data_IF_255307726655
#
_entry.id   IF_255307726655
#
_cell.length_a   1.000
_cell.length_b   1.000
_cell.length_c   1.000
_cell.angle_alpha   90.00
_cell.angle_beta   90.00
_cell.angle_gamma   90.00
#
_symmetry.space_group_name_H-M   'P 1'
#
loop_
_entity.id
_entity.type
_entity.pdbx_description
1 polymer ?
#
# COMPACT_ATOMS: atom_id res chain seq x y z
N UNK A 1 4.96 20.48 28.34
CA UNK A 1 6.39 20.83 27.80
C UNK A 1 5.99 20.23 25.84
N UNK A 2 5.21 21.61 25.48
CA UNK A 2 5.34 21.16 23.86
C UNK A 2 6.62 22.15 23.46
N UNK A 3 7.14 21.60 22.64
CA UNK A 3 8.64 22.68 22.48
C UNK A 3 9.08 23.31 21.16
N UNK A 4 7.38 23.26 20.93
CA UNK A 4 7.59 24.16 19.30
C UNK A 4 6.10 24.86 19.46
N UNK A 5 5.83 25.82 18.55
CA UNK A 5 4.80 26.20 17.92
C UNK A 5 4.95 26.33 16.76
N UNK A 6 3.86 26.31 15.51
CA UNK A 6 3.79 26.37 14.30
C UNK A 6 3.96 27.86 14.22
N UNK A 7 4.70 28.21 13.15
CA UNK A 7 4.61 29.54 12.63
C UNK A 7 3.38 30.02 11.71
N UNK A 8 2.81 30.85 10.92
CA UNK A 8 1.72 31.28 10.11
C UNK A 8 2.10 30.70 8.44
N UNK A 9 3.70 30.54 8.48
CA UNK A 9 4.14 29.71 7.14
C UNK A 9 4.12 28.02 7.36
N UNK A 10 3.29 27.23 8.33
CA UNK A 10 2.93 26.05 8.86
C UNK A 10 4.26 25.05 9.44
N UNK A 11 5.54 26.08 9.26
CA UNK A 11 6.92 25.49 9.76
C UNK A 11 7.07 25.42 11.39
N UNK A 12 7.50 24.68 12.06
CA UNK A 12 7.74 24.21 13.40
C UNK A 12 8.63 25.12 13.88
N UNK A 13 8.72 25.82 15.02
CA UNK A 13 9.73 26.78 15.61
C UNK A 13 9.74 26.18 17.34
N UNK A 14 11.03 25.86 17.35
CA UNK A 14 11.08 25.17 18.69
C UNK A 14 11.47 26.43 19.55
N UNK A 15 10.34 26.69 20.07
CA UNK A 15 11.11 28.44 21.14
C UNK A 15 10.99 27.09 22.81
N UNK A 16 12.30 27.28 22.94
CA UNK A 16 12.86 27.13 24.24
C UNK A 16 13.14 28.06 25.00
N UNK A 17 11.75 28.55 25.95
CA UNK A 17 11.46 29.66 26.66
C UNK A 17 13.05 29.67 27.46
N UNK A 18 14.02 29.58 28.38
CA UNK A 18 15.36 29.14 28.99
C UNK A 18 14.40 30.04 30.52
N UNK A 19 13.66 30.84 30.55
CA UNK A 19 12.90 31.39 31.38
C UNK A 19 12.13 30.22 32.33
N UNK A 20 11.42 30.05 31.42
CA UNK A 20 9.98 28.88 31.88
C UNK A 20 10.75 27.61 32.46
N UNK A 21 11.67 27.19 31.74
CA UNK A 21 12.71 26.03 31.84
C UNK A 21 13.48 26.07 33.50
N UNK A 22 13.96 27.25 33.52
CA UNK A 22 14.71 27.49 34.96
C UNK A 22 13.97 27.77 35.96
N UNK A 23 12.86 28.17 36.29
CA UNK A 23 11.70 28.11 36.98
C UNK A 23 10.66 26.59 37.01
N UNK A 24 10.63 25.71 36.44
CA UNK A 24 10.01 24.38 36.41
C UNK A 24 10.69 23.58 37.00
N UNK A 25 12.43 23.37 36.29
CA UNK A 25 13.68 22.72 36.47
C UNK A 25 13.58 22.07 38.27
N UNK A 26 13.41 23.41 39.11
CA UNK A 26 13.66 22.67 40.50
C UNK A 26 12.59 21.94 41.10
N UNK A 27 10.76 22.37 40.86
CA UNK A 27 10.14 21.25 40.78
C UNK A 27 9.80 19.71 40.46
N UNK A 28 10.93 19.69 39.21
CA UNK A 28 11.36 18.58 39.20
C UNK A 28 12.34 17.62 39.75
N UNK A 29 13.05 18.31 40.52
CA UNK A 29 14.14 17.79 40.97
C UNK A 29 13.05 17.21 42.88
N UNK A 30 12.26 18.17 43.15
CA UNK A 30 11.26 17.83 44.14
C UNK A 30 10.56 16.41 43.80
N UNK A 31 10.13 15.81 42.84
CA UNK A 31 9.67 14.92 42.17
C UNK A 31 10.89 13.51 42.93
N UNK A 32 12.13 13.62 43.10
CA UNK A 32 12.80 12.28 43.86
C UNK A 32 12.62 11.89 45.33
N UNK A 33 11.72 13.11 45.77
CA UNK A 33 10.99 12.73 47.12
C UNK A 33 10.18 12.12 47.51
N UNK A 34 9.04 12.14 46.26
CA UNK A 34 8.39 11.38 46.21
C UNK A 34 8.02 9.60 46.15
N UNK A 35 8.32 9.53 46.94
CA UNK A 35 7.89 7.44 47.65
C UNK A 35 6.82 7.27 47.47
N UNK A 36 6.21 6.86 46.15
CA UNK A 36 5.24 6.16 45.74
C UNK A 36 4.79 6.29 44.13
N UNK A 37 4.71 5.49 43.15
CA UNK A 37 3.86 5.20 41.44
C UNK A 37 2.56 5.64 42.03
N UNK A 38 1.74 6.17 42.25
CA UNK A 38 0.27 6.49 42.57
C UNK A 38 -0.26 7.23 41.18
N UNK A 39 -0.95 6.33 40.53
CA UNK A 39 -1.41 6.36 39.11
C UNK A 39 -1.85 7.42 39.03
N UNK A 40 -2.48 7.99 39.39
CA UNK A 40 -3.55 8.61 39.41
C UNK A 40 -2.93 10.35 39.53
N UNK A 41 -2.08 10.42 40.39
CA UNK A 41 -1.07 11.80 40.55
C UNK A 41 -0.42 11.32 39.57
N UNK A 42 0.65 10.45 38.74
CA UNK A 42 0.91 10.73 37.54
C UNK A 42 0.10 10.63 36.45
N UNK A 43 -1.37 10.78 36.55
CA UNK A 43 -1.85 11.39 34.72
C UNK A 43 -2.24 12.46 35.67
N UNK A 44 -2.83 12.90 36.81
CA UNK A 44 -2.52 14.05 36.77
C UNK A 44 -1.29 15.61 36.66
N UNK A 45 -0.22 14.90 36.92
CA UNK A 45 1.06 15.29 36.72
C UNK A 45 1.53 15.43 34.82
N UNK A 46 0.84 14.24 34.08
CA UNK A 46 0.83 14.39 32.84
C UNK A 46 0.16 14.83 32.25
N UNK A 47 -1.38 15.07 32.88
CA UNK A 47 -2.04 16.01 32.21
C UNK A 47 -1.83 17.81 32.10
N UNK A 48 -1.23 18.32 32.98
CA UNK A 48 -0.69 19.62 33.15
C UNK A 48 0.62 19.93 32.07
N UNK A 49 1.71 18.78 31.92
CA UNK A 49 2.43 18.76 31.31
C UNK A 49 2.61 18.33 30.08
N UNK A 50 1.72 17.49 29.57
CA UNK A 50 1.47 16.68 28.35
C UNK A 50 0.17 17.26 27.73
N UNK A 51 -0.56 19.18 28.17
CA UNK A 51 -0.59 19.65 26.89
C UNK A 51 -0.03 20.29 25.89
N UNK A 52 0.63 19.03 25.19
CA UNK A 52 0.82 19.48 23.51
C UNK A 52 -0.16 20.07 23.18
N UNK A 53 -0.02 20.90 22.00
CA UNK A 53 -0.82 21.19 21.50
C UNK A 53 -0.65 19.35 20.22
N UNK A 54 -2.37 19.23 20.30
CA UNK A 54 -2.77 17.53 19.44
C UNK A 54 -1.98 17.54 18.09
N UNK A 55 -0.88 17.05 18.07
CA UNK A 55 -0.34 16.52 16.75
C UNK A 55 -1.15 15.67 16.22
N UNK A 56 -2.58 15.20 16.52
CA UNK A 56 -3.29 14.86 16.04
C UNK A 56 -4.35 15.68 15.72
N UNK A 57 -4.53 16.12 14.38
CA UNK A 57 -5.38 16.84 13.50
C UNK A 57 -6.83 15.77 13.84
N UNK A 58 -7.95 16.69 14.46
CA UNK A 58 -9.44 15.76 14.74
C UNK A 58 -9.48 15.86 13.43
N UNK A 59 -9.91 14.12 13.47
CA UNK A 59 -9.97 13.41 11.65
C UNK A 59 -11.42 13.87 11.05
N UNK A 60 -12.09 14.94 12.43
CA UNK A 60 -13.74 14.79 11.61
C UNK A 60 -13.78 16.22 11.59
N UNK A 61 -12.32 17.05 11.49
CA UNK A 61 -12.43 18.45 10.72
C UNK A 61 -12.39 18.47 9.74
N UNK A 62 -11.76 17.65 8.73
CA UNK A 62 -11.68 17.48 7.41
C UNK A 62 -13.30 16.98 6.85
N UNK A 63 -14.03 18.09 7.00
CA UNK A 63 -14.95 17.95 5.92
C UNK A 63 -14.85 17.65 4.74
N UNK A 64 -14.36 16.20 4.61
CA UNK A 64 -13.98 15.90 2.93
C UNK A 64 -15.16 16.08 2.00
N UNK A 65 -15.20 16.81 1.12
CA UNK A 65 -16.19 16.87 -0.03
C UNK A 65 -16.42 15.23 -0.29
N UNK A 66 -17.60 14.77 -0.29
CA UNK A 66 -18.11 13.43 -0.90
C UNK A 66 -18.03 13.88 -2.43
N UNK A 67 -17.75 12.59 -2.84
CA UNK A 67 -17.54 12.53 -4.44
C UNK A 67 -19.25 12.06 -4.85
N UNK A 68 -19.63 12.93 -6.22
CA UNK A 68 -21.20 12.66 -6.54
C UNK A 68 -21.39 11.94 -7.84
N UNK A 69 -22.03 10.83 -7.58
CA UNK A 69 -22.32 10.06 -8.56
C UNK A 69 -22.95 10.38 -9.66
N UNK A 70 -22.48 10.59 -11.09
CA UNK A 70 -23.06 10.51 -12.36
C UNK A 70 -24.29 9.16 -12.03
N UNK A 71 -25.40 9.10 -12.03
CA UNK A 71 -26.44 8.26 -12.22
C UNK A 71 -26.66 7.66 -13.76
N UNK A 72 -26.52 8.28 -14.36
CA UNK A 72 -26.53 8.45 -16.08
C UNK A 72 -25.57 7.39 -16.49
N UNK A 73 -24.52 7.92 -16.51
CA UNK A 73 -23.00 7.41 -16.63
C UNK A 73 -22.91 6.05 -15.81
N UNK A 74 -23.47 6.07 -14.87
CA UNK A 74 -22.84 5.06 -14.08
C UNK A 74 -24.03 3.80 -14.53
N UNK A 75 -25.61 3.73 -14.89
CA UNK A 75 -26.06 2.73 -15.77
C UNK A 75 -25.32 2.26 -16.80
N UNK A 76 -24.50 3.12 -17.63
CA UNK A 76 -23.68 2.58 -18.63
C UNK A 76 -22.70 1.47 -18.40
N UNK A 77 -21.76 2.59 -17.03
CA UNK A 77 -21.31 1.17 -16.03
C UNK A 77 -21.28 -0.18 -15.55
N UNK A 78 -22.18 -0.47 -15.15
CA UNK A 78 -23.19 -0.76 -14.21
C UNK A 78 -22.27 -2.23 -14.69
N UNK A 79 -22.46 -2.53 -16.06
CA UNK A 79 -21.80 -4.09 -16.36
C UNK A 79 -20.55 -4.44 -16.10
N UNK A 80 -19.62 -3.30 -16.03
CA UNK A 80 -18.36 -3.37 -15.91
C UNK A 80 -18.33 -3.67 -14.16
N UNK A 81 -19.17 -2.46 -13.70
CA UNK A 81 -18.61 -3.08 -11.89
C UNK A 81 -19.30 -4.05 -11.53
N UNK A 82 -20.53 -4.50 -12.03
CA UNK A 82 -21.05 -6.23 -11.31
C UNK A 82 -19.90 -7.06 -11.80
N UNK A 83 -19.35 -7.40 -13.27
CA UNK A 83 -18.03 -8.03 -13.85
C UNK A 83 -16.72 -8.12 -13.10
N UNK A 84 -16.77 -6.78 -12.07
CA UNK A 84 -15.69 -6.53 -11.23
C UNK A 84 -15.71 -7.02 -9.84
N UNK A 85 -16.92 -7.15 -9.36
CA UNK A 85 -17.53 -7.45 -8.03
C UNK A 85 -18.04 -8.97 -8.18
N UNK A 86 -17.13 -9.50 -8.57
CA UNK A 86 -17.60 -11.06 -7.84
C UNK A 86 -16.73 -11.64 -6.56
N UNK A 87 -16.89 -12.45 -5.74
CA UNK A 87 -16.13 -12.83 -5.25
C UNK A 87 -15.49 -14.09 -6.03
N UNK A 88 -14.27 -13.76 -5.62
CA UNK A 88 -13.20 -15.46 -6.13
C UNK A 88 -12.29 -16.22 -5.26
N UNK A 89 -11.86 -16.67 -5.06
CA UNK A 89 -11.13 -17.56 -4.34
C UNK A 89 -9.68 -17.94 -5.49
N UNK A 90 -8.83 -17.79 -4.23
CA UNK A 90 -7.63 -18.23 -4.96
C UNK A 90 -7.50 -19.86 -4.72
N UNK A 91 -7.19 -20.40 -5.67
CA UNK A 91 -6.69 -22.13 -5.42
C UNK A 91 -5.14 -21.85 -5.72
N UNK A 92 -4.35 -22.61 -4.75
CA UNK A 92 -3.12 -22.71 -5.05
C UNK A 92 -2.74 -24.58 -5.55
N UNK A 93 -1.95 -24.67 -6.86
CA UNK A 93 -1.68 -25.63 -7.19
C UNK A 93 -0.37 -26.18 -6.36
N UNK A 94 0.19 -26.13 -4.86
CA UNK A 94 1.54 -26.47 -4.77
C UNK A 94 1.57 -27.15 -3.26
N UNK A 95 2.36 -28.14 -3.50
CA UNK A 95 3.22 -29.08 -2.68
C UNK A 95 3.38 -28.11 -1.58
N UNK A 96 3.29 -28.85 -0.39
CA UNK A 96 4.13 -27.82 0.95
C UNK A 96 5.73 -28.23 0.83
N UNK A 97 5.58 -29.29 1.18
CA UNK A 97 7.02 -29.71 1.36
C UNK A 97 8.70 -29.06 0.59
N UNK A 98 7.85 -28.95 -1.05
CA UNK A 98 8.56 -28.80 -2.67
C UNK A 98 8.59 -27.22 -2.09
N UNK A 99 7.72 -26.37 -1.63
CA UNK A 99 7.45 -24.57 -1.31
C UNK A 99 8.64 -25.01 -0.15
N UNK A 100 9.14 -25.44 0.69
CA UNK A 100 9.68 -25.10 1.78
C UNK A 100 11.16 -25.53 1.15
N UNK A 101 11.30 -26.40 0.20
CA UNK A 101 12.59 -26.75 -0.20
C UNK A 101 13.40 -25.70 -0.89
N UNK A 102 12.44 -25.47 -1.84
CA UNK A 102 12.64 -24.10 -3.02
C UNK A 102 12.97 -22.89 -1.65
N UNK A 103 12.71 -22.61 -0.91
CA UNK A 103 12.76 -21.02 -0.12
C UNK A 103 13.38 -21.20 0.52
N UNK A 104 14.35 -22.88 1.56
CA UNK A 104 15.66 -23.20 1.90
C UNK A 104 16.56 -22.72 0.40
N UNK A 105 16.71 -23.20 -0.08
CA UNK A 105 17.68 -23.58 -1.40
C UNK A 105 17.75 -21.71 -1.82
N UNK A 106 16.59 -20.84 -1.46
CA UNK A 106 17.07 -19.39 -1.89
C UNK A 106 17.54 -18.46 -0.87
N UNK A 107 17.42 -18.93 0.46
CA UNK A 107 18.06 -18.62 1.55
C UNK A 107 19.46 -19.02 1.95
N UNK A 108 19.36 -20.15 1.46
CA UNK A 108 21.11 -20.48 1.32
C UNK A 108 22.09 -19.67 0.45
N UNK A 109 21.31 -19.89 -0.70
CA UNK A 109 22.28 -18.92 -1.89
C UNK A 109 22.36 -17.35 -1.69
N UNK A 110 21.41 -16.77 -1.19
CA UNK A 110 21.18 -15.31 -1.37
C UNK A 110 21.17 -14.78 0.04
N UNK A 111 21.40 -15.09 1.27
CA UNK A 111 20.80 -14.50 2.22
C UNK A 111 22.17 -14.20 2.75
N UNK A 112 22.32 -13.01 3.44
CA UNK A 112 22.94 -12.03 3.93
C UNK A 112 22.99 -10.78 4.99
N UNK A 113 23.12 -10.93 6.27
CA UNK A 113 23.42 -9.86 6.95
C UNK A 113 24.62 -9.14 7.49
N UNK A 114 24.62 -7.37 7.04
CA UNK A 114 25.57 -6.99 7.33
C UNK A 114 25.30 -6.35 9.09
N UNK A 115 26.09 -6.17 9.62
CA UNK A 115 26.45 -5.56 11.17
C UNK A 115 26.05 -4.24 11.10
N UNK A 116 25.70 -3.85 12.34
CA UNK A 116 25.27 -2.78 12.71
C UNK A 116 26.34 -1.67 13.01
N UNK A 117 26.97 -0.58 12.24
CA UNK A 117 28.08 0.65 12.35
C UNK A 117 27.60 1.52 12.92
N UNK A 118 27.57 1.86 14.15
CA UNK A 118 28.04 3.41 14.27
C UNK A 118 28.76 4.35 14.44
N UNK A 119 28.67 5.23 13.34
CA UNK A 119 30.03 6.37 13.17
C UNK A 119 29.84 7.38 14.18
N UNK A 120 31.14 7.56 15.01
CA UNK A 120 30.66 8.66 15.60
C UNK A 120 31.86 9.51 15.50
N UNK A 121 31.61 11.01 15.36
CA UNK A 121 32.30 11.52 14.81
C UNK A 121 32.28 12.97 16.17
N UNK A 122 34.13 12.48 16.62
CA UNK A 122 34.66 13.50 17.89
C UNK A 122 35.12 15.12 17.06
N UNK A 123 34.39 15.68 17.45
CA UNK A 123 35.45 16.79 17.43
C UNK A 123 35.94 17.22 18.32
N UNK A 124 37.88 17.18 17.98
CA UNK A 124 38.87 17.60 19.10
C UNK A 124 39.12 19.31 19.46
N UNK A 125 38.66 19.87 19.80
CA UNK A 125 38.77 21.42 20.75
C UNK A 125 37.71 21.98 20.09
N UNK A 126 37.17 23.30 20.31
CA UNK A 126 36.27 24.02 19.92
C UNK A 126 36.92 25.46 19.59
N UNK A 127 37.76 25.36 20.55
CA UNK A 127 39.10 26.78 20.35
C UNK A 127 39.92 27.24 19.53
N UNK A 128 40.01 26.46 18.50
CA UNK A 128 40.51 26.69 17.27
C UNK A 128 40.22 26.14 15.91
N UNK A 129 39.95 27.36 15.43
CA UNK A 129 38.91 27.27 13.89
C UNK A 129 40.03 26.46 12.81
N UNK A 130 40.51 24.84 12.99
CA UNK A 130 41.39 24.01 12.16
C UNK A 130 40.34 22.60 12.70
N UNK A 131 39.90 22.42 11.19
CA UNK A 131 38.81 21.19 11.05
C UNK A 131 39.17 20.03 11.00
N UNK A 132 39.93 19.50 12.62
CA UNK A 132 40.30 18.45 12.78
C UNK A 132 38.98 17.50 13.38
N UNK A 133 38.37 17.36 12.67
CA UNK A 133 37.40 16.38 12.83
C UNK A 133 37.58 14.64 12.69
N UNK A 134 37.72 13.86 13.48
CA UNK A 134 38.50 12.36 13.27
C UNK A 134 37.46 11.39 13.25
N UNK A 135 36.96 10.97 12.29
CA UNK A 135 35.25 10.09 12.51
C UNK A 135 36.06 8.45 12.81
N UNK A 136 35.25 7.84 13.92
CA UNK A 136 35.54 6.73 14.37
C UNK A 136 34.61 5.69 13.98
N UNK A 137 34.37 4.57 13.58
CA UNK A 137 33.03 3.84 12.98
C UNK A 137 33.44 3.14 14.28
N UNK A 138 32.01 2.38 15.20
CA UNK A 138 32.13 0.69 15.68
C UNK A 138 31.27 0.01 15.13
N UNK A 139 31.39 -1.00 15.12
CA UNK A 139 30.89 -1.86 15.08
C UNK A 139 30.17 -2.42 16.23
N UNK A 140 29.29 -2.26 16.16
CA UNK A 140 28.00 -2.80 17.82
C UNK A 140 27.15 -4.10 17.67
N UNK A 141 27.87 -5.42 17.96
CA UNK A 141 26.78 -6.30 18.16
C UNK A 141 25.40 -6.06 18.82
N UNK A 142 24.43 -5.81 17.78
CA UNK A 142 23.18 -5.94 18.27
C UNK A 142 22.82 -6.92 19.36
N UNK A 143 22.27 -6.22 20.27
CA UNK A 143 21.49 -7.35 21.42
C UNK A 143 20.30 -7.72 20.61
N UNK A 144 20.20 -9.13 21.33
CA UNK A 144 19.00 -9.98 20.64
C UNK A 144 18.05 -9.41 21.45
N UNK A 145 17.18 -9.19 21.06
CA UNK A 145 15.85 -8.15 21.39
C UNK A 145 14.88 -9.63 21.29
N UNK A 146 14.57 -10.04 20.23
CA UNK A 146 13.58 -11.19 20.07
C UNK A 146 13.89 -12.46 20.61
N UNK A 147 12.70 -13.46 21.74
CA UNK A 147 12.89 -14.31 21.79
C UNK A 147 12.94 -15.62 20.40
N UNK A 148 13.39 -16.82 19.95
CA UNK A 148 13.37 -17.59 18.79
C UNK A 148 11.42 -17.39 18.58
N UNK A 149 10.49 -17.73 19.76
CA UNK A 149 8.95 -17.51 19.35
C UNK A 149 8.85 -16.36 18.35
N UNK A 150 8.71 -14.91 18.97
CA UNK A 150 8.63 -13.83 18.56
C UNK A 150 9.52 -13.63 17.15
N UNK A 151 10.76 -14.15 17.36
CA UNK A 151 11.21 -13.92 15.35
C UNK A 151 10.38 -14.67 14.82
N UNK A 152 10.03 -16.10 14.35
CA UNK A 152 9.19 -16.94 13.97
C UNK A 152 7.49 -16.35 14.01
N UNK A 153 7.16 -15.96 14.84
CA UNK A 153 5.75 -15.38 14.77
C UNK A 153 6.07 -13.97 13.89
N UNK A 154 6.48 -13.18 14.04
CA UNK A 154 7.08 -11.82 13.28
C UNK A 154 7.19 -12.47 11.95
N UNK A 155 8.02 -13.46 11.50
CA UNK A 155 8.06 -13.84 10.03
C UNK A 155 7.04 -14.61 9.67
N UNK A 156 6.24 -15.36 10.37
CA UNK A 156 5.12 -15.93 9.96
C UNK A 156 4.34 -15.49 9.61
N UNK A 157 3.74 -14.07 10.59
CA UNK A 157 2.85 -13.00 9.91
C UNK A 157 3.02 -11.66 9.29
N UNK A 158 4.22 -12.03 8.34
CA UNK A 158 5.01 -11.04 7.50
C UNK A 158 4.72 -11.82 5.88
N UNK A 159 5.40 -13.20 6.03
CA UNK A 159 4.78 -13.73 5.15
C UNK A 159 4.02 -14.64 4.94
N UNK A 160 2.69 -14.38 5.59
CA UNK A 160 1.65 -15.30 5.73
C UNK A 160 1.53 -16.85 5.68
N UNK A 161 2.65 -17.38 5.96
CA UNK A 161 3.19 -18.91 6.41
C UNK A 161 2.81 -19.26 7.71
N UNK A 162 2.19 -20.26 7.67
CA UNK A 162 2.13 -21.03 9.32
C UNK A 162 2.88 -20.84 9.92
N UNK A 163 3.52 -20.92 11.15
CA UNK A 163 4.37 -20.62 12.52
C UNK A 163 5.16 -22.02 12.08
N UNK A 164 4.62 -23.23 11.84
CA UNK A 164 5.09 -24.49 11.76
C UNK A 164 6.16 -24.58 10.45
N UNK A 165 5.58 -23.83 9.47
CA UNK A 165 6.24 -23.85 8.06
C UNK A 165 7.47 -23.26 7.95
N UNK A 166 7.26 -22.01 8.48
CA UNK A 166 8.25 -21.17 9.05
C UNK A 166 9.34 -21.94 9.59
N UNK A 167 9.05 -22.40 11.27
CA UNK A 167 10.01 -23.02 12.10
C UNK A 167 10.61 -24.20 11.03
N UNK A 168 10.23 -25.05 10.08
CA UNK A 168 10.56 -26.24 9.34
C UNK A 168 11.60 -25.52 8.21
N UNK A 169 11.81 -24.25 7.83
CA UNK A 169 12.69 -23.23 6.78
C UNK A 169 13.33 -23.10 7.29
N UNK A 170 12.92 -22.56 8.83
CA UNK A 170 14.13 -22.43 9.51
C UNK A 170 15.19 -23.31 10.29
N UNK A 171 14.46 -24.27 10.48
CA UNK A 171 15.13 -25.62 11.05
C UNK A 171 16.16 -26.05 9.81
N UNK A 172 15.78 -26.33 8.53
CA UNK A 172 16.27 -26.47 7.36
C UNK A 172 17.84 -25.61 6.74
N UNK A 173 17.37 -24.58 7.53
CA UNK A 173 18.41 -23.29 6.96
C UNK A 173 20.10 -23.52 7.15
N UNK A 174 21.24 -23.28 6.53
CA UNK A 174 22.79 -23.45 6.62
C UNK A 174 22.51 -22.73 8.27
N UNK A 175 23.22 -23.18 9.09
CA UNK A 175 23.63 -22.38 10.58
C UNK A 175 24.77 -21.84 10.43
N UNK A 176 25.56 -20.79 9.44
CA UNK A 176 26.45 -20.23 9.48
C UNK A 176 25.66 -19.12 8.84
N UNK A 177 24.42 -19.05 8.00
CA UNK A 177 23.71 -18.32 7.76
C UNK A 177 23.06 -17.75 9.15
N UNK A 178 22.32 -19.05 9.37
CA UNK A 178 21.15 -18.44 10.60
C UNK A 178 21.93 -17.70 11.71
N UNK A 179 23.12 -18.00 12.25
CA UNK A 179 24.12 -17.14 12.68
C UNK A 179 24.42 -15.32 12.63
N UNK A 180 24.06 -15.30 10.76
CA UNK A 180 23.69 -14.07 10.67
C UNK A 180 22.78 -12.81 11.01
N UNK A 181 21.51 -13.91 11.17
CA UNK A 181 20.41 -13.13 11.95
C UNK A 181 20.87 -12.12 13.35
N UNK A 182 21.70 -12.67 14.24
CA UNK A 182 22.32 -12.09 15.39
C UNK A 182 22.78 -10.99 15.10
N UNK A 183 23.90 -10.49 14.13
CA UNK A 183 24.40 -9.66 13.95
C UNK A 183 23.77 -8.00 13.56
N UNK A 184 21.93 -8.49 13.19
CA UNK A 184 21.26 -7.49 12.83
C UNK A 184 19.48 -8.42 12.86
N UNK A 185 19.45 -8.10 13.93
CA UNK A 185 17.92 -8.60 13.90
C UNK A 185 16.68 -8.59 12.88
N UNK A 186 16.84 -6.97 12.92
CA UNK A 186 15.77 -5.77 12.09
C UNK A 186 15.92 -6.93 10.88
N UNK A 187 17.25 -6.46 10.45
CA UNK A 187 17.74 -6.23 8.98
C UNK A 187 17.49 -7.94 7.96
N UNK A 188 17.82 -8.85 9.37
CA UNK A 188 17.69 -10.18 9.25
C UNK A 188 16.25 -10.80 8.58
N UNK A 189 15.32 -10.44 9.73
CA UNK A 189 14.17 -10.75 10.06
C UNK A 189 13.72 -9.81 8.14
N UNK A 190 13.97 -8.66 7.89
CA UNK A 190 13.10 -8.04 6.37
C UNK A 190 14.00 -8.91 5.20
N UNK A 191 15.03 -9.28 5.25
CA UNK A 191 15.58 -10.30 4.58
C UNK A 191 15.18 -11.65 4.15
N UNK A 192 14.89 -12.30 5.73
CA UNK A 192 14.47 -12.95 5.36
C UNK A 192 12.81 -13.07 4.84
N UNK A 193 12.25 -12.12 5.08
CA UNK A 193 10.38 -11.66 4.55
C UNK A 193 10.82 -11.92 2.98
N UNK A 194 12.25 -10.54 2.08
CA UNK A 194 11.86 -10.91 1.27
C UNK A 194 12.29 -12.26 0.29
N UNK A 195 13.27 -13.30 0.75
CA UNK A 195 13.79 -14.08 0.26
C UNK A 195 12.56 -15.07 -0.06
N UNK A 196 11.98 -15.12 1.08
CA UNK A 196 10.64 -15.89 1.40
C UNK A 196 9.26 -15.71 0.61
N UNK A 197 9.00 -14.41 0.31
CA UNK A 197 8.22 -13.76 -0.39
C UNK A 197 8.83 -14.04 -2.10
N UNK A 198 9.69 -14.04 -2.13
CA UNK A 198 10.39 -14.15 -3.60
C UNK A 198 10.28 -15.32 -4.28
N UNK A 199 10.72 -16.63 -3.22
CA UNK A 199 10.18 -17.65 -3.74
C UNK A 199 8.88 -18.32 -3.26
N UNK A 200 7.75 -17.94 -2.43
CA UNK A 200 6.81 -18.36 -2.72
C UNK A 200 6.13 -17.73 -4.34
N UNK A 201 6.85 -16.38 -4.34
CA UNK A 201 5.96 -15.57 -5.64
C UNK A 201 7.09 -16.45 -7.34
N UNK A 202 7.86 -16.89 -6.86
CA UNK A 202 8.36 -18.21 -8.17
C UNK A 202 7.69 -18.83 -7.73
N UNK A 203 7.13 -19.37 -6.99
CA UNK A 203 6.50 -20.88 -7.30
C UNK A 203 4.99 -21.00 -7.32
N UNK A 204 4.35 -19.89 -6.95
CA UNK A 204 2.80 -19.72 -7.11
C UNK A 204 2.53 -19.28 -8.24
N UNK A 205 3.55 -18.30 -9.58
CA UNK A 205 2.86 -17.46 -10.66
C UNK A 205 2.07 -18.37 -11.60
N UNK A 206 3.02 -19.66 -11.99
CA UNK A 206 2.19 -20.36 -13.07
C UNK A 206 1.08 -21.48 -12.13
N UNK A 207 0.86 -21.16 -10.85
CA UNK A 207 0.31 -22.17 -10.17
C UNK A 207 -0.94 -21.76 -8.91
N UNK A 208 -1.31 -20.65 -9.21
CA UNK A 208 -2.41 -19.93 -9.83
C UNK A 208 -3.81 -19.79 -10.40
N UNK A 209 -4.52 -20.40 -9.54
CA UNK A 209 -5.98 -20.47 -10.55
C UNK A 209 -7.22 -20.34 -9.09
N UNK A 210 -7.98 -19.30 -10.51
CA UNK A 210 -9.47 -19.01 -9.51
C UNK A 210 -10.31 -19.54 -9.78
N UNK A 211 -10.57 -20.00 -8.42
CA UNK A 211 -12.22 -20.30 -8.50
C UNK A 211 -13.30 -19.59 -8.22
N UNK A 212 -13.89 -19.35 -9.11
CA UNK A 212 -14.95 -18.38 -8.93
C UNK A 212 -15.82 -18.54 -8.33
N UNK A 213 -16.65 -17.83 -7.57
CA UNK A 213 -18.10 -18.26 -6.66
C UNK A 213 -19.21 -17.69 -7.54
N UNK A 214 -19.97 -18.03 -8.25
CA UNK A 214 -21.35 -17.78 -8.94
C UNK A 214 -21.86 -16.93 -7.43
N UNK A 215 -21.25 -16.21 -6.47
CA UNK A 215 -22.28 -15.00 -5.61
C UNK A 215 -22.82 -14.08 -7.03
N UNK A 216 -24.00 -14.91 -7.50
CA UNK A 216 -24.66 -13.61 -8.04
C UNK A 216 -25.42 -13.15 -6.65
N UNK A 217 -24.62 -11.68 -6.77
CA UNK A 217 -24.93 -11.13 -5.76
C UNK A 217 -26.60 -10.80 -5.63
N UNK A 218 -27.14 -11.52 -5.59
CA UNK A 218 -28.64 -11.12 -4.92
C UNK A 218 -28.61 -9.93 -4.23
N UNK A 219 -27.79 -9.70 -3.71
CA UNK A 219 -27.79 -8.73 -2.66
C UNK A 219 -27.19 -7.82 -3.14
N UNK A 220 -27.29 -7.14 -4.15
CA UNK A 220 -26.49 -5.68 -4.19
C UNK A 220 -26.44 -4.56 -3.25
N UNK A 221 -27.05 -4.72 -1.74
CA UNK A 221 -26.68 -3.95 -0.70
C UNK A 221 -25.64 -3.91 -0.52
N UNK A 222 -25.65 -2.64 -0.16
CA UNK A 222 -24.25 -1.94 0.79
C UNK A 222 -22.97 -1.68 0.01
N UNK A 223 -22.82 -1.58 -1.02
CA UNK A 223 -21.70 -1.57 -1.87
C UNK A 223 -21.12 0.06 -1.78
N UNK A 224 -19.86 0.64 -2.91
CA UNK A 224 -19.59 1.64 -3.17
C UNK A 224 -20.28 2.47 -3.55
N UNK A 225 -21.27 1.92 -4.68
CA UNK A 225 -22.25 2.43 -5.61
C UNK A 225 -23.66 2.34 -4.95
N UNK A 226 -23.84 1.18 -4.40
CA UNK A 226 -25.78 1.01 -3.81
C UNK A 226 -25.95 1.23 -2.51
N UNK A 227 -26.89 1.44 -2.30
CA UNK A 227 -27.23 1.98 -0.50
C UNK A 227 -27.72 0.69 -0.01
N UNK A 228 -28.02 0.86 0.90
CA UNK A 228 -28.31 -0.69 1.44
C UNK A 228 -30.02 -1.31 1.41
N UNK A 229 -30.79 -0.39 0.38
CA UNK A 229 -31.80 -0.60 -0.04
C UNK A 229 -31.53 -1.44 -1.25
N UNK A 230 -30.23 -1.17 -2.18
CA UNK A 230 -29.94 -1.47 -3.42
C UNK A 230 -29.75 -0.53 -4.46
N UNK A 231 -30.46 0.75 -4.26
CA UNK A 231 -30.23 2.12 -4.99
C UNK A 231 -29.03 2.82 -5.31
N UNK A 232 -28.99 3.22 -6.52
CA UNK A 232 -27.34 3.92 -6.70
C UNK A 232 -27.44 5.21 -5.64
N UNK A 233 -26.36 5.20 -4.76
CA UNK A 233 -26.30 6.38 -3.75
C UNK A 233 -25.93 7.75 -4.78
N UNK A 234 -25.94 8.70 -3.98
CA UNK A 234 -25.76 9.91 -4.31
C UNK A 234 -24.37 9.85 -4.41
N UNK A 235 -24.07 10.29 -3.66
CA UNK A 235 -22.09 9.92 -2.96
C UNK A 235 -21.65 8.83 -2.90
N UNK A 236 -20.68 8.62 -3.62
CA UNK A 236 -19.80 6.88 -3.49
C UNK A 236 -19.50 6.85 -1.91
N UNK A 237 -19.61 5.58 -1.55
CA UNK A 237 -19.28 5.54 -0.43
C UNK A 237 -17.62 4.75 -0.24
N UNK A 238 -16.81 6.13 -0.09
CA UNK A 238 -15.50 5.69 0.54
C UNK A 238 -14.40 7.17 -0.67
N UNK A 239 -13.73 6.20 -0.64
CA UNK A 239 -12.28 7.50 -1.55
C UNK A 239 -11.72 6.42 -2.69
N UNK A 240 -11.29 7.16 -3.36
CA UNK A 240 -10.85 7.03 -4.38
C UNK A 240 -9.51 7.03 -4.67
N UNK A 241 -8.63 8.30 -3.52
CA UNK A 241 -7.53 8.93 -3.80
C UNK A 241 -7.00 10.13 -2.52
N UNK A 242 -5.96 10.14 -2.96
CA UNK A 242 -6.09 11.38 -1.52
C UNK A 242 -6.08 12.56 -2.01
N UNK A 243 -5.90 12.79 -3.25
CA UNK A 243 -5.78 14.35 -3.75
C UNK A 243 -7.49 14.62 -5.17
N UNK A 244 -8.46 15.67 -4.52
CA UNK A 244 -9.30 16.09 -5.81
C UNK A 244 -9.22 16.86 -6.58
N UNK A 245 -9.54 15.77 -8.19
CA UNK A 245 -8.72 16.31 -9.20
C UNK A 245 -10.00 16.77 -10.05
N UNK A 246 -10.61 18.56 -10.33
CA UNK A 246 -11.36 18.72 -11.06
C UNK A 246 -11.05 18.58 -12.33
N UNK A 247 -12.01 17.90 -13.49
CA UNK A 247 -11.85 17.54 -14.89
C UNK A 247 -12.13 18.88 -15.53
N UNK A 248 -10.72 19.42 -16.36
CA UNK A 248 -11.03 20.73 -17.06
C UNK A 248 -12.11 20.67 -18.23
N UNK A 249 -11.89 19.63 -18.82
CA UNK A 249 -12.35 19.61 -20.18
C UNK A 249 -13.68 19.14 -20.17
N UNK A 250 -15.09 19.59 -20.70
CA UNK A 250 -16.67 19.61 -20.68
C UNK A 250 -16.69 18.01 -21.42
N UNK A 251 -16.10 17.72 -22.42
CA UNK A 251 -16.20 16.21 -23.05
C UNK A 251 -16.01 15.06 -22.07
N UNK A 252 -14.70 15.17 -21.58
CA UNK A 252 -13.84 14.30 -20.29
C UNK A 252 -14.80 14.41 -19.37
N UNK A 253 -15.53 15.41 -18.89
CA UNK A 253 -16.57 15.47 -17.58
C UNK A 253 -17.66 14.70 -18.01
N UNK A 254 -18.21 14.95 -19.37
CA UNK A 254 -19.86 14.60 -19.54
C UNK A 254 -19.52 13.10 -19.86
N UNK A 255 -18.22 12.00 -19.74
CA UNK A 255 -18.36 11.03 -19.57
C UNK A 255 -17.81 10.54 -18.79
N UNK A 256 -17.63 11.36 -17.75
CA UNK A 256 -17.25 11.08 -16.47
C UNK A 256 -18.16 10.45 -15.15
N UNK A 257 -17.87 8.98 -14.49
CA UNK A 257 -18.35 8.57 -13.05
C UNK A 257 -18.86 9.43 -12.08
N UNK A 258 -18.26 10.09 -12.15
CA UNK A 258 -18.21 11.10 -11.32
C UNK A 258 -18.78 12.58 -11.90
N UNK A 259 -19.48 13.49 -10.91
CA UNK A 259 -20.09 15.08 -11.46
C UNK A 259 -19.22 16.39 -10.98
N UNK A 260 -18.58 15.77 -10.05
CA UNK A 260 -17.79 17.30 -9.02
C UNK A 260 -16.60 16.86 -9.68
N UNK A 261 -15.72 16.08 -8.89
CA UNK A 261 -14.17 15.45 -9.06
C UNK A 261 -14.30 14.31 -8.76
N UNK A 262 -12.99 13.89 -9.53
CA UNK A 262 -12.18 12.54 -9.22
C UNK A 262 -11.37 12.58 -8.60
N UNK A 263 -10.92 11.99 -7.40
CA UNK A 263 -9.95 11.59 -6.68
C UNK A 263 -8.71 11.10 -7.27
N UNK A 264 -7.16 11.55 -7.12
CA UNK A 264 -6.37 10.59 -7.77
C UNK A 264 -4.64 10.49 -6.73
N UNK A 265 -3.82 9.54 -6.87
CA UNK A 265 -3.32 9.54 -5.92
C UNK A 265 -1.68 9.89 -6.73
N UNK A 266 -1.57 9.72 -8.05
CA UNK A 266 -0.04 9.82 -9.10
C UNK A 266 -0.94 11.22 -9.92
N UNK A 267 0.72 11.52 -10.60
CA UNK A 267 0.33 12.56 -12.21
C UNK A 267 -0.13 11.89 -13.20
N UNK A 268 0.56 10.35 -13.70
CA UNK A 268 -0.20 9.37 -14.68
C UNK A 268 -1.49 9.48 -14.27
N UNK A 269 -2.41 9.77 -13.69
CA UNK A 269 -3.49 9.24 -13.36
C UNK A 269 -4.26 10.72 -13.45
N UNK A 270 -4.06 11.67 -13.30
CA UNK A 270 -4.37 13.28 -14.14
C UNK A 270 -4.32 12.75 -15.67
N UNK A 271 -3.32 12.24 -16.09
CA UNK A 271 -2.84 12.54 -17.57
C UNK A 271 -3.43 11.56 -18.03
N UNK A 272 -3.58 10.06 -17.25
CA UNK A 272 -4.86 9.24 -18.10
C UNK A 272 -6.62 10.16 -18.03
N UNK A 273 -6.70 10.80 -17.33
CA UNK A 273 -8.01 11.30 -17.11
C UNK A 273 -7.96 12.37 -17.99
N UNK A 274 -7.58 13.58 -18.32
CA UNK A 274 -7.42 14.37 -19.65
C UNK A 274 -7.21 13.56 -21.02
N UNK A 275 -6.29 12.42 -21.23
CA UNK A 275 -6.48 12.06 -22.21
C UNK A 275 -7.82 10.92 -22.66
N UNK A 276 -8.73 11.09 -22.23
CA UNK A 276 -9.90 10.27 -21.82
C UNK A 276 -11.05 10.61 -22.52
N UNK A 277 -10.86 11.75 -23.37
CA UNK A 277 -11.17 12.54 -24.40
C UNK A 277 -11.61 11.69 -26.17
N UNK A 278 -11.37 10.25 -26.16
CA UNK A 278 -11.67 9.66 -27.35
C UNK A 278 -13.22 9.28 -27.43
N UNK A 279 -13.46 9.76 -28.78
CA UNK A 279 -15.22 9.19 -29.02
C UNK A 279 -15.67 7.94 -28.93
N UNK A 280 -14.59 7.07 -29.07
CA UNK A 280 -14.84 5.84 -28.12
C UNK A 280 -15.47 5.45 -27.12
N UNK A 281 -14.78 5.85 -26.09
CA UNK A 281 -14.84 6.06 -24.43
C UNK A 281 -17.06 6.47 -24.35
N UNK A 282 -17.32 5.76 -23.84
CA UNK A 282 -18.98 5.43 -23.49
C UNK A 282 -18.95 6.83 -21.96
N UNK A 283 -18.39 5.89 -21.12
CA UNK A 283 -18.26 6.18 -19.81
C UNK A 283 -16.84 5.72 -19.27
N UNK A 284 -15.96 6.94 -18.54
CA UNK A 284 -15.11 6.47 -17.55
C UNK A 284 -15.12 6.42 -16.06
N UNK A 285 -13.93 5.59 -15.33
CA UNK A 285 -13.94 6.45 -13.76
C UNK A 285 -12.79 5.78 -12.77
N UNK A 286 -12.31 6.28 -12.18
CA UNK A 286 -11.54 5.17 -11.15
C UNK A 286 -12.22 4.67 -10.72
N UNK A 287 -11.74 3.48 -10.25
CA UNK A 287 -12.48 2.22 -9.64
C UNK A 287 -12.21 2.72 -8.05
N UNK A 288 -13.52 2.65 -7.13
CA UNK A 288 -13.28 2.04 -5.78
C UNK A 288 -12.61 0.84 -5.69
N UNK A 289 -12.33 0.87 -4.00
CA UNK A 289 -11.61 -0.61 -3.81
C UNK A 289 -12.19 -1.60 -4.68
N UNK A 290 -11.77 -2.47 -5.99
CA UNK A 290 -12.10 -3.54 -5.93
C UNK A 290 -11.19 -4.79 -5.11
N UNK A 291 -11.81 -5.91 -4.40
CA UNK A 291 -10.93 -6.69 -3.51
C UNK A 291 -10.91 -7.53 -4.57
N UNK A 292 -9.72 -7.52 -5.40
CA UNK A 292 -9.14 -8.62 -6.20
C UNK A 292 -7.99 -9.58 -5.68
N UNK A 293 -8.31 -11.03 -5.64
CA UNK A 293 -7.35 -11.65 -4.77
C UNK A 293 -6.31 -12.00 -5.81
N UNK A 294 -5.11 -11.47 -4.83
CA UNK A 294 -3.62 -11.77 -5.33
C UNK A 294 -2.60 -12.19 -4.41
N UNK A 295 -3.44 -12.82 -3.69
CA UNK A 295 -2.55 -14.38 -3.12
C UNK A 295 -2.13 -13.63 -1.46
N UNK A 296 -1.35 -14.47 -1.02
CA UNK A 296 -1.13 -14.32 0.56
C UNK A 296 -1.65 -13.08 1.65
N UNK A 297 -3.35 -13.35 1.14
CA UNK A 297 -4.25 -12.60 1.39
C UNK A 297 -4.62 -11.26 1.30
N UNK A 298 -3.35 -10.47 0.22
CA UNK A 298 -3.49 -9.47 -0.22
C UNK A 298 -4.44 -9.09 -1.39
N UNK A 299 -4.78 -7.79 -1.21
CA UNK A 299 -5.80 -7.76 -2.52
C UNK A 299 -5.52 -6.42 -3.22
N UNK A 300 -6.05 -6.58 -4.34
CA UNK A 300 -5.20 -5.88 -5.40
C UNK A 300 -6.99 -4.82 -6.13
N UNK A 301 -6.67 -3.68 -6.42
CA UNK A 301 -7.61 -3.05 -7.09
C UNK A 301 -7.08 -1.93 -8.11
N UNK A 302 -7.65 -2.25 -9.58
CA UNK A 302 -6.95 -1.62 -10.57
C UNK A 302 -7.60 0.00 -10.43
N UNK A 303 -6.98 1.04 -11.12
CA UNK A 303 -6.69 2.00 -11.14
C UNK A 303 -8.47 2.68 -12.10
N UNK A 304 -8.83 2.01 -13.11
CA UNK A 304 -9.85 2.89 -13.84
C UNK A 304 -10.10 1.83 -14.73
N UNK A 305 -11.49 1.83 -14.89
CA UNK A 305 -12.45 1.23 -15.74
C UNK A 305 -12.93 2.46 -16.81
N UNK A 306 -13.35 1.45 -17.67
CA UNK A 306 -13.78 2.47 -19.23
C UNK A 306 -14.93 1.16 -19.64
N UNK A 307 -15.95 1.83 -20.41
CA UNK A 307 -16.60 1.12 -21.33
C UNK A 307 -16.53 1.88 -22.82
N UNK A 308 -15.82 1.12 -23.61
CA UNK A 308 -15.66 1.72 -25.27
C UNK A 308 -16.45 1.30 -25.91
N UNK A 309 -16.65 1.80 -27.01
CA UNK A 309 -17.54 0.94 -28.11
C UNK A 309 -16.89 1.85 -29.52
N UNK A 310 -16.30 0.89 -30.84
CA UNK A 310 -16.95 0.55 -31.91
C UNK A 310 -17.26 -0.33 -33.45
N UNK A 311 -18.16 0.71 -33.82
CA UNK A 311 -18.58 -0.38 -35.03
C UNK A 311 -19.84 -1.46 -34.37
N UNK A 312 -20.59 -1.17 -33.44
CA UNK A 312 -21.69 -2.00 -32.75
C UNK A 312 -20.48 -2.99 -31.85
N UNK A 313 -19.27 -3.36 -31.71
CA UNK A 313 -18.35 -3.48 -30.25
C UNK A 313 -18.11 -3.18 -29.28
N UNK A 314 -19.20 -3.51 -27.99
CA UNK A 314 -18.70 -2.75 -26.98
C UNK A 314 -17.42 -3.67 -26.21
N UNK A 315 -16.62 -2.90 -25.58
CA UNK A 315 -16.07 -3.70 -24.80
C UNK A 315 -15.69 -2.99 -23.29
N UNK A 316 -15.62 -3.91 -22.28
CA UNK A 316 -15.44 -3.64 -21.09
C UNK A 316 -13.91 -3.70 -20.71
N UNK A 317 -13.32 -2.46 -20.49
CA UNK A 317 -12.01 -2.36 -20.16
C UNK A 317 -11.41 -1.91 -18.80
N UNK A 318 -10.24 -2.89 -18.17
CA UNK A 318 -9.90 -2.05 -16.77
C UNK A 318 -8.62 -1.75 -17.09
N UNK A 319 -8.21 0.02 -16.93
CA UNK A 319 -6.35 0.40 -16.76
C UNK A 319 -6.31 0.36 -15.80
N UNK A 320 -4.59 -0.51 -15.28
CA UNK A 320 -3.60 -0.06 -14.39
C UNK A 320 -2.99 1.19 -15.02
N UNK A 321 -2.54 2.37 -14.29
CA UNK A 321 -1.73 3.15 -14.42
C UNK A 321 -0.28 3.00 -13.96
N UNK A 322 0.99 3.00 -14.66
CA UNK A 322 2.14 2.90 -13.81
C UNK A 322 2.96 4.10 -14.04
N UNK A 323 3.47 4.78 -13.27
CA UNK A 323 4.27 6.11 -13.21
C UNK A 323 5.73 6.25 -13.79
N UNK A 324 5.99 5.04 -14.42
CA UNK A 324 7.48 4.37 -15.26
C UNK A 324 7.25 4.07 -16.70
N UNK A 325 8.96 4.38 -17.75
CA UNK A 325 8.81 4.78 -18.83
C UNK A 325 8.72 3.29 -19.42
N UNK A 326 9.09 2.30 -18.70
CA UNK A 326 9.35 1.12 -18.88
C UNK A 326 8.91 -0.06 -18.03
N UNK A 327 8.57 -1.35 -18.92
CA UNK A 327 8.00 -2.35 -17.86
C UNK A 327 8.95 -2.79 -17.09
N UNK A 328 10.42 -2.69 -17.37
CA UNK A 328 11.64 -3.27 -16.54
C UNK A 328 12.06 -2.25 -15.47
N UNK A 329 11.07 -1.32 -15.16
CA UNK A 329 11.18 -0.19 -14.39
C UNK A 329 10.29 -0.58 -13.43
N UNK A 330 9.51 -1.20 -13.28
CA UNK A 330 8.22 -1.84 -12.45
C UNK A 330 9.29 -2.05 -11.40
N UNK A 331 8.87 -2.40 -10.12
CA UNK A 331 9.13 -2.45 -8.76
C UNK A 331 8.84 -4.17 -8.74
N UNK A 332 9.22 -4.94 -8.42
CA UNK A 332 9.37 -6.62 -8.36
C UNK A 332 7.78 -6.99 -8.10
N UNK A 333 7.63 -6.43 -7.08
CA UNK A 333 6.14 -6.19 -6.16
C UNK A 333 5.10 -5.49 -6.71
N UNK A 334 5.32 -4.78 -7.62
CA UNK A 334 4.19 -3.87 -8.72
C UNK A 334 4.01 -5.49 -9.75
N UNK A 335 5.08 -5.49 -10.38
CA UNK A 335 5.14 -6.57 -11.37
C UNK A 335 4.42 -7.64 -11.22
N UNK A 336 4.42 -8.20 -9.60
CA UNK A 336 4.34 -9.25 -9.54
C UNK A 336 2.23 -9.17 -9.66
N UNK A 337 1.75 -8.18 -8.93
CA UNK A 337 0.52 -7.68 -8.64
C UNK A 337 -0.04 -7.75 -10.18
N UNK A 338 0.38 -6.99 -11.20
CA UNK A 338 -0.08 -7.03 -12.11
C UNK A 338 -0.20 -8.37 -12.65
N UNK A 339 0.90 -9.04 -12.91
CA UNK A 339 0.89 -10.29 -13.45
C UNK A 339 -0.40 -11.60 -12.57
N UNK A 340 -0.35 -11.40 -11.60
CA UNK A 340 -1.42 -12.37 -11.26
C UNK A 340 -2.64 -11.75 -11.19
N UNK A 341 -3.07 -10.26 -11.13
CA UNK A 341 -4.36 -9.41 -11.29
C UNK A 341 -4.92 -9.66 -12.92
N UNK A 342 -3.78 -10.16 -14.10
CA UNK A 342 -3.92 -10.69 -15.69
C UNK A 342 -4.76 -11.56 -15.49
N UNK A 343 -3.90 -13.11 -14.68
CA UNK A 343 -4.31 -14.29 -14.21
C UNK A 343 -6.00 -14.47 -13.92
N UNK A 344 -6.31 -13.34 -13.20
CA UNK A 344 -7.65 -13.10 -12.51
C UNK A 344 -8.60 -12.72 -13.92
N UNK A 345 -8.40 -11.56 -14.74
CA UNK A 345 -9.06 -11.31 -15.76
C UNK A 345 -8.95 -12.34 -16.55
N UNK A 346 -8.08 -13.07 -17.07
CA UNK A 346 -8.26 -14.65 -17.79
C UNK A 346 -9.41 -15.40 -17.14
N UNK A 347 -9.09 -15.60 -15.97
CA UNK A 347 -10.11 -16.45 -15.35
C UNK A 347 -11.45 -15.97 -15.52
N UNK A 348 -11.64 -14.39 -15.64
CA UNK A 348 -12.94 -13.92 -15.69
C UNK A 348 -13.92 -14.51 -17.33
N UNK A 349 -12.65 -14.36 -18.21
CA UNK A 349 -13.12 -13.85 -19.11
C UNK A 349 -13.41 -15.58 -19.68
N UNK A 350 -12.68 -17.03 -19.05
CA UNK A 350 -13.11 -18.51 -18.94
C UNK A 350 -14.35 -18.36 -18.42
N UNK A 351 -15.09 -17.35 -17.46
CA UNK A 351 -16.04 -17.68 -17.19
C UNK A 351 -17.41 -16.97 -17.99
N UNK A 352 -17.08 -16.01 -18.91
CA UNK A 352 -18.42 -15.56 -19.64
C UNK A 352 -17.95 -14.03 -19.18
N UNK A 353 -17.39 -13.47 -18.21
CA UNK A 353 -17.59 -11.96 -17.93
C UNK A 353 -15.85 -11.82 -19.25
N UNK A 354 -16.38 -10.71 -20.65
CA UNK A 354 -15.65 -10.57 -20.97
C UNK A 354 -14.48 -9.19 -20.63
N UNK A 355 -13.68 -8.88 -19.60
CA UNK A 355 -13.11 -7.98 -19.31
C UNK A 355 -11.45 -7.87 -19.58
N UNK A 356 -11.04 -6.76 -20.53
CA UNK A 356 -10.00 -6.69 -21.10
C UNK A 356 -9.37 -5.80 -19.65
N UNK A 357 -7.82 -6.33 -19.60
CA UNK A 357 -7.44 -5.75 -18.69
C UNK A 357 -5.91 -5.48 -19.25
N UNK A 358 -5.84 -4.06 -18.90
CA UNK A 358 -4.53 -3.45 -19.47
C UNK A 358 -3.66 -2.64 -18.63
N UNK A 359 -1.68 -2.64 -19.00
CA UNK A 359 -1.52 -1.65 -18.31
C UNK A 359 -1.13 -0.40 -19.35
N UNK A 360 -1.66 1.14 -18.17
CA UNK A 360 -0.55 2.04 -19.32
C UNK A 360 0.59 2.61 -18.64
N UNK A 361 1.63 2.55 -19.33
CA UNK A 361 2.91 3.61 -18.56
C UNK A 361 3.19 4.76 -18.85
N UNK A 362 3.94 5.63 -18.93
CA UNK A 362 4.16 6.93 -19.01
C UNK A 362 4.27 7.36 -20.83
N UNK A 363 4.56 6.43 -21.34
CA UNK A 363 4.57 6.95 -22.31
C UNK A 363 3.63 6.16 -23.09
N UNK A 364 2.72 4.97 -22.93
CA UNK A 364 1.50 5.24 -23.48
C UNK A 364 0.84 5.92 -23.66
N UNK A 365 -0.07 6.20 -24.98
CA UNK A 365 -1.54 7.02 -24.77
C UNK A 365 -2.71 5.98 -24.69
N UNK A 366 -3.78 6.41 -23.78
CA UNK A 366 -5.01 5.80 -23.51
C UNK A 366 -5.52 5.68 -25.24
N UNK A 367 -5.46 6.19 -26.13
CA UNK A 367 -5.99 6.25 -27.31
C UNK A 367 -5.46 4.71 -28.03
N UNK A 368 -4.62 4.81 -28.14
CA UNK A 368 -3.74 3.33 -28.96
C UNK A 368 -3.77 2.33 -27.72
N UNK A 369 -4.44 2.22 -26.62
CA UNK A 369 -4.66 0.95 -26.08
C UNK A 369 -6.09 0.88 -26.11
N UNK A 370 -6.83 2.07 -26.48
CA UNK A 370 -8.56 1.32 -26.80
C UNK A 370 -8.46 0.44 -28.22
N UNK A 371 -7.78 1.38 -29.32
CA UNK A 371 -7.60 1.12 -30.05
C UNK A 371 -7.56 -0.61 -30.44
N UNK A 372 -5.89 -0.70 -29.63
CA UNK A 372 -5.74 -2.31 -29.91
C UNK A 372 -6.37 -3.43 -29.02
N UNK A 373 -7.60 -2.93 -28.23
CA UNK A 373 -8.40 -3.96 -27.33
C UNK A 373 -9.76 -3.83 -28.21
N UNK A 374 -9.70 -3.05 -29.06
CA UNK A 374 -11.39 -3.16 -29.75
C UNK A 374 -10.82 -3.82 -31.26
N UNK A 375 -9.66 -3.89 -31.67
CA UNK A 375 -9.14 -4.80 -32.79
C UNK A 375 -8.86 -6.43 -32.07
N UNK A 376 -8.39 -6.70 -31.36
CA UNK A 376 -8.64 -8.06 -31.14
C UNK A 376 -9.57 -8.48 -31.30
N UNK A 377 -9.63 -9.74 -32.05
CA UNK A 377 -10.00 -10.93 -32.72
C UNK A 377 -10.37 -11.47 -31.47
N UNK A 378 -11.74 -12.43 -31.40
CA UNK A 378 -12.12 -12.92 -30.13
C UNK A 378 -11.89 -14.34 -30.15
#
# INVERSE_FOLDING_TARGET
MGFGERTDDENFKLTLNQNEFLKKAPELETLKDEKYLDFEKLKDFLKDRLVGNPRVRNKNERKTEKIKINKENFKKFETLWAGLNHQARIAYAIDSESLIDEIVKKINASFNVSSKKISVTMHKKVETMGNNAKKKTFERESACVWSLHEFISALSNKVKLSFKSVAKVLEKMDENKFNEIKKNEQEGLKRLEELFLEAIYQNIEDKISYQMRETTIKNRKNDAFYDEKGEIREFLNGSLGANNYEIKNSSVREKCLYENFMQVDSEIEKDTIEESNDTKIIVFGKLPRVKIPIGLNQTYSPDFGYVVENNDKKVLLVVETKGVDKKSELRPEEERKISTAKKFFEALKKQGVNIEYETKLNKDQLSALINEVLNRKD
#
